data_IF_299716082123
#
_entry.id   IF_299716082123
#
_cell.length_a   1.000
_cell.length_b   1.000
_cell.length_c   1.000
_cell.angle_alpha   90.00
_cell.angle_beta   90.00
_cell.angle_gamma   90.00
#
_symmetry.space_group_name_H-M   'P 1'
#
loop_
_entity.id
_entity.type
_entity.pdbx_description
1 polymer ?
#
# COMPACT_ATOMS: atom_id res chain seq x y z
N UNK A 1 23.72 9.57 25.63
CA UNK A 1 23.52 10.42 24.69
C UNK A 1 23.41 9.71 23.48
N UNK A 2 24.41 8.45 23.69
CA UNK A 2 24.27 7.74 22.17
C UNK A 2 22.92 7.03 21.76
N UNK A 3 22.18 6.74 22.57
CA UNK A 3 20.46 6.11 22.15
C UNK A 3 19.78 7.14 20.91
N UNK A 4 19.86 8.97 21.90
CA UNK A 4 19.07 9.69 21.02
C UNK A 4 19.31 9.59 19.60
N UNK A 5 21.01 9.91 19.41
CA UNK A 5 21.70 9.64 17.98
C UNK A 5 21.59 8.18 17.17
N UNK A 6 21.48 6.98 17.89
CA UNK A 6 20.77 6.34 17.11
C UNK A 6 19.03 6.73 16.66
N UNK A 7 18.68 7.02 17.16
CA UNK A 7 17.21 7.15 17.44
C UNK A 7 16.71 8.31 16.21
N UNK A 8 18.03 9.17 16.14
CA UNK A 8 17.46 10.51 15.36
C UNK A 8 18.22 10.04 13.85
N UNK A 9 19.37 9.01 13.85
CA UNK A 9 19.75 8.88 12.54
C UNK A 9 18.46 7.53 12.33
N UNK A 10 17.69 6.72 13.02
CA UNK A 10 16.82 5.54 12.60
C UNK A 10 15.45 6.44 11.71
N UNK A 11 15.01 7.49 12.43
CA UNK A 11 14.12 8.43 11.71
C UNK A 11 14.15 9.29 10.16
N UNK A 12 15.95 9.44 10.06
CA UNK A 12 15.89 9.77 9.02
C UNK A 12 16.41 9.04 8.19
N UNK A 13 16.40 7.50 8.23
CA UNK A 13 16.53 6.60 7.19
C UNK A 13 15.85 5.75 6.90
N UNK A 14 14.86 5.44 7.72
CA UNK A 14 13.44 4.61 7.66
C UNK A 14 12.43 5.71 7.91
N UNK A 15 11.37 4.87 7.21
CA UNK A 15 10.02 5.30 7.09
C UNK A 15 9.31 5.50 8.87
N UNK A 16 8.56 6.59 8.95
CA UNK A 16 8.27 6.60 10.15
C UNK A 16 6.96 7.12 10.06
N UNK A 17 5.65 6.48 11.03
CA UNK A 17 4.63 7.89 11.47
C UNK A 17 4.93 8.37 12.76
N UNK A 18 4.72 9.87 12.34
CA UNK A 18 4.88 11.16 13.74
C UNK A 18 3.50 11.20 14.13
N UNK A 19 3.52 11.11 15.39
CA UNK A 19 2.39 11.46 16.30
C UNK A 19 2.19 12.42 17.28
N UNK A 20 1.15 13.41 17.74
CA UNK A 20 0.74 14.36 18.24
C UNK A 20 1.44 13.83 19.83
N UNK A 21 1.00 12.67 19.96
CA UNK A 21 1.40 12.34 21.72
C UNK A 21 2.15 10.74 21.17
N UNK A 22 3.03 10.51 22.30
CA UNK A 22 4.02 9.53 21.99
C UNK A 22 2.90 8.24 22.49
N UNK A 23 3.36 7.61 21.30
CA UNK A 23 2.38 6.10 20.90
C UNK A 23 2.50 4.85 22.51
N UNK A 24 1.19 5.07 23.04
CA UNK A 24 1.49 3.75 24.01
C UNK A 24 1.95 2.12 23.21
N UNK A 25 2.96 1.71 24.44
CA UNK A 25 3.33 0.43 23.47
C UNK A 25 2.21 -0.49 23.90
N UNK A 26 1.44 -1.10 24.51
CA UNK A 26 0.17 -1.75 25.01
C UNK A 26 -0.91 -1.79 23.22
N UNK A 27 -1.03 -0.69 23.42
CA UNK A 27 -2.33 0.34 22.13
C UNK A 27 -1.69 0.13 20.75
N UNK A 28 -0.58 0.06 20.41
CA UNK A 28 0.53 -0.02 19.14
C UNK A 28 0.77 -1.71 19.23
N UNK A 29 1.01 -2.38 20.42
CA UNK A 29 1.11 -3.57 20.04
C UNK A 29 -0.41 -4.33 19.35
N UNK A 30 -1.55 -4.11 20.73
CA UNK A 30 -2.71 -4.40 20.36
C UNK A 30 -3.26 -4.38 18.49
N UNK A 31 -3.03 -3.16 18.22
CA UNK A 31 -3.21 -2.82 16.87
C UNK A 31 -2.09 -3.50 15.58
N UNK A 32 -1.36 -3.60 16.16
CA UNK A 32 -0.59 -4.55 15.26
C UNK A 32 -0.57 -5.79 15.56
N UNK A 33 -0.98 -6.55 16.03
CA UNK A 33 -1.68 -8.13 16.51
C UNK A 33 -2.99 -8.00 15.90
N UNK A 34 -3.72 -6.86 15.29
CA UNK A 34 -4.49 -7.14 14.38
C UNK A 34 -4.07 -7.31 13.29
N UNK A 35 -2.74 -6.75 12.56
CA UNK A 35 -2.25 -7.33 11.62
C UNK A 35 -1.57 -8.30 11.39
N UNK A 36 -0.48 -8.64 12.30
CA UNK A 36 -0.48 -10.13 12.88
C UNK A 36 -0.42 -10.95 14.11
N UNK A 37 -1.44 -11.76 14.03
CA UNK A 37 -1.53 -12.34 15.55
C UNK A 37 -0.55 -12.85 16.28
N UNK A 38 0.25 -13.40 15.15
CA UNK A 38 1.63 -14.38 15.81
C UNK A 38 2.96 -12.99 15.46
N UNK A 39 2.98 -11.97 15.40
CA UNK A 39 3.88 -11.20 15.88
C UNK A 39 4.44 -11.49 17.19
N UNK A 40 5.68 -11.55 17.23
CA UNK A 40 6.98 -11.64 17.48
C UNK A 40 7.51 -10.37 18.62
N UNK A 41 7.86 -10.39 20.04
CA UNK A 41 8.51 -9.37 20.12
C UNK A 41 10.30 -9.33 20.99
N UNK A 42 10.82 -8.65 20.56
CA UNK A 42 12.38 -8.75 20.70
C UNK A 42 13.10 -7.36 21.31
N UNK A 43 12.78 -7.16 22.91
CA UNK A 43 13.03 -6.02 23.60
C UNK A 43 11.96 -4.92 23.13
N UNK A 44 12.71 -4.20 22.74
CA UNK A 44 12.06 -2.51 22.01
C UNK A 44 11.66 -2.29 20.49
N UNK A 45 11.19 -4.00 20.51
CA UNK A 45 10.84 -4.33 18.59
C UNK A 45 9.65 -5.24 18.66
N UNK A 46 8.71 -5.18 17.99
CA UNK A 46 7.69 -5.56 17.37
C UNK A 46 8.21 -6.24 16.12
N UNK A 47 8.17 -7.77 15.66
CA UNK A 47 8.08 -8.19 14.40
C UNK A 47 7.66 -8.75 13.70
N UNK A 48 6.39 -7.63 12.46
CA UNK A 48 5.38 -8.01 11.79
C UNK A 48 5.64 -8.25 10.78
N UNK A 49 5.41 -9.77 10.04
CA UNK A 49 5.46 -10.39 8.76
C UNK A 49 6.91 -9.48 8.61
N UNK A 50 8.14 -9.92 9.33
CA UNK A 50 9.45 -9.43 8.68
C UNK A 50 9.85 -8.34 9.17
N UNK A 51 8.79 -7.21 9.54
CA UNK A 51 9.26 -5.93 9.61
C UNK A 51 9.26 -5.75 10.52
N UNK A 52 10.67 -5.07 11.22
CA UNK A 52 10.65 -4.65 12.97
C UNK A 52 10.14 -2.88 12.94
N UNK A 53 8.82 -2.89 13.78
CA UNK A 53 8.64 -1.80 14.37
C UNK A 53 8.87 -1.54 15.55
N UNK A 54 9.23 -0.67 15.86
CA UNK A 54 9.25 0.16 17.00
C UNK A 54 8.94 1.36 17.50
N UNK A 55 8.54 1.89 18.58
CA UNK A 55 8.78 3.31 18.62
C UNK A 55 9.19 4.26 19.70
N UNK A 56 9.29 5.24 19.32
CA UNK A 56 10.11 6.35 20.53
C UNK A 56 9.03 7.07 20.91
N UNK A 57 9.17 7.74 22.38
CA UNK A 57 9.05 9.40 22.17
C UNK A 57 9.99 10.67 21.91
N UNK A 58 9.40 11.75 21.36
CA UNK A 58 10.16 12.61 20.86
C UNK A 58 10.12 13.75 21.76
N UNK A 59 11.50 14.22 22.66
CA UNK A 59 12.10 14.93 22.86
C UNK A 59 12.34 16.33 21.75
N UNK A 60 12.21 17.34 22.07
CA UNK A 60 12.97 18.50 21.00
C UNK A 60 14.05 18.61 20.50
N UNK A 61 15.20 17.95 21.47
CA UNK A 61 16.06 17.76 20.94
C UNK A 61 16.48 16.97 19.97
N UNK A 62 15.60 15.43 19.99
CA UNK A 62 15.20 14.26 19.47
C UNK A 62 14.86 14.48 18.20
N UNK A 63 14.05 15.60 17.88
CA UNK A 63 12.96 15.85 16.84
C UNK A 63 13.85 16.94 15.99
N UNK A 64 14.40 17.70 16.31
CA UNK A 64 15.56 18.54 15.60
C UNK A 64 16.30 17.98 15.10
N UNK A 65 17.06 17.17 15.91
CA UNK A 65 18.15 16.33 15.31
C UNK A 65 17.78 15.16 13.99
N UNK A 66 16.68 15.09 14.52
CA UNK A 66 16.06 14.26 13.41
C UNK A 66 15.36 14.87 12.26
N UNK A 67 15.77 15.93 12.21
CA UNK A 67 15.07 17.04 11.53
C UNK A 67 13.43 16.70 11.10
N UNK A 68 12.83 16.56 12.46
CA UNK A 68 11.19 16.29 12.10
C UNK A 68 10.41 17.58 12.64
N UNK A 69 9.32 17.51 12.58
CA UNK A 69 8.66 19.06 13.07
C UNK A 69 8.45 18.76 15.02
N UNK A 70 8.66 20.01 15.09
CA UNK A 70 9.00 20.22 16.66
C UNK A 70 7.65 20.10 17.13
N UNK A 71 6.29 19.69 16.65
CA UNK A 71 4.64 19.62 17.49
C UNK A 71 4.87 18.04 17.60
N UNK A 72 5.76 17.65 16.82
CA UNK A 72 5.44 15.73 17.19
C UNK A 72 5.64 15.27 18.30
N UNK A 73 5.37 14.51 18.87
CA UNK A 73 5.76 13.97 20.34
C UNK A 73 6.04 12.44 20.51
N UNK A 74 5.54 12.01 19.20
CA UNK A 74 5.42 10.44 19.07
C UNK A 74 5.88 10.51 17.25
N UNK A 75 6.85 8.97 17.65
CA UNK A 75 7.36 8.22 16.31
C UNK A 75 7.24 6.83 16.38
N UNK A 76 6.48 6.04 15.72
CA UNK A 76 6.61 4.64 15.27
C UNK A 76 7.65 4.76 13.94
N UNK A 77 8.62 3.55 14.21
CA UNK A 77 9.44 3.26 13.07
C UNK A 77 9.66 1.91 12.53
N UNK A 78 9.55 1.87 10.96
CA UNK A 78 9.52 0.43 10.85
C UNK A 78 11.29 0.51 9.66
N UNK A 79 11.81 -0.65 10.76
CA UNK A 79 13.33 -1.03 10.18
C UNK A 79 13.33 -2.13 9.58
N UNK A 80 13.93 -2.64 8.64
CA UNK A 80 14.42 -4.10 8.27
C UNK A 80 14.08 -4.67 7.18
N UNK A 81 14.30 -5.79 6.74
CA UNK A 81 13.68 -6.49 5.51
C UNK A 81 13.71 -6.06 3.94
N UNK A 82 14.84 -5.40 3.79
CA UNK A 82 15.39 -5.14 1.98
C UNK A 82 14.34 -4.01 1.52
N UNK A 83 12.52 -4.12 1.71
CA UNK A 83 11.71 -3.19 1.27
C UNK A 83 11.05 -2.29 2.48
N UNK A 84 11.91 -1.15 1.99
CA UNK A 84 11.24 0.52 2.57
C UNK A 84 9.67 0.35 2.19
N UNK A 85 9.40 -0.41 1.38
CA UNK A 85 8.04 -0.19 1.20
C UNK A 85 6.88 -0.93 1.95
N UNK A 86 7.57 -2.19 2.69
CA UNK A 86 6.80 -2.91 3.74
C UNK A 86 6.69 -1.83 4.74
N UNK A 87 7.61 -1.52 5.13
CA UNK A 87 7.37 -0.51 6.36
C UNK A 87 6.70 0.64 5.97
N UNK A 88 6.48 0.65 4.92
CA UNK A 88 5.64 2.18 4.64
C UNK A 88 4.16 1.81 5.12
N UNK A 89 4.12 0.63 4.10
CA UNK A 89 2.78 0.38 4.04
C UNK A 89 1.78 -0.31 5.55
N UNK A 90 2.95 -0.86 6.59
CA UNK A 90 2.14 -1.07 7.78
C UNK A 90 2.20 0.29 8.40
N UNK A 91 2.81 1.23 8.59
CA UNK A 91 2.63 2.53 9.14
C UNK A 91 1.77 3.63 8.49
N UNK A 92 1.26 3.32 7.34
CA UNK A 92 -0.33 4.21 6.46
C UNK A 92 -1.17 2.99 7.34
N UNK A 93 -1.54 1.83 7.20
CA UNK A 93 -2.50 1.24 7.94
C UNK A 93 -2.40 1.77 9.74
N UNK A 94 -1.32 1.73 9.95
CA UNK A 94 -1.81 2.71 11.84
C UNK A 94 -1.74 3.89 11.48
N UNK A 95 -1.64 4.49 10.75
CA UNK A 95 -1.80 6.18 10.48
C UNK A 95 -3.40 6.48 10.24
N UNK A 96 -4.21 5.58 9.84
CA UNK A 96 -5.34 5.79 9.81
C UNK A 96 -6.26 5.83 11.10
N UNK A 97 -5.53 4.48 11.81
CA UNK A 97 -5.88 4.04 13.56
C UNK A 97 -5.75 4.94 14.55
N UNK A 98 -4.04 5.35 14.44
CA UNK A 98 -3.95 6.02 15.42
C UNK A 98 -3.95 7.70 14.95
N UNK A 99 -3.95 8.28 13.96
CA UNK A 99 -3.78 9.60 13.84
C UNK A 99 -2.01 9.82 13.46
N UNK A 100 -1.66 10.60 12.70
CA UNK A 100 0.03 10.73 12.49
C UNK A 100 -0.27 11.18 11.31
N UNK A 101 1.44 11.39 10.68
CA UNK A 101 2.05 11.90 9.28
C UNK A 101 2.89 10.79 8.88
N UNK A 102 3.17 10.18 8.47
CA UNK A 102 4.40 9.60 7.46
C UNK A 102 5.47 10.60 7.48
N UNK A 103 6.58 10.03 7.47
CA UNK A 103 7.98 10.55 7.67
C UNK A 103 8.91 9.53 7.19
N UNK A 104 10.00 10.35 5.89
CA UNK A 104 9.77 11.66 5.58
C UNK A 104 8.51 11.74 4.64
N UNK A 105 7.46 12.69 4.69
CA UNK A 105 6.55 12.78 3.73
C UNK A 105 6.75 12.27 2.20
N UNK A 106 6.20 11.07 2.10
CA UNK A 106 6.52 10.51 0.87
C UNK A 106 6.32 11.74 -0.56
N UNK A 107 6.81 11.77 -1.30
CA UNK A 107 6.40 12.18 -2.25
C UNK A 107 5.13 11.43 -3.14
N UNK A 108 4.53 12.44 -2.44
CA UNK A 108 2.85 12.01 -3.20
C UNK A 108 2.61 11.98 -4.62
N UNK A 109 3.08 10.99 -5.41
CA UNK A 109 2.07 10.99 -6.81
C UNK A 109 0.73 11.26 -6.50
N UNK A 110 0.22 12.75 -7.25
CA UNK A 110 -0.84 13.40 -7.46
C UNK A 110 -2.03 12.16 -7.58
N UNK A 111 -1.81 10.53 -7.74
CA UNK A 111 -2.09 9.58 -8.23
C UNK A 111 -2.14 8.27 -7.38
N UNK A 112 -3.41 7.69 -6.94
CA UNK A 112 -3.59 6.80 -6.41
C UNK A 112 -3.39 5.10 -7.66
N UNK A 113 -2.47 4.54 -6.76
CA UNK A 113 -2.03 3.26 -7.85
C UNK A 113 -2.03 1.90 -6.87
N UNK A 114 -3.31 0.94 -7.90
CA UNK A 114 -3.31 -0.47 -7.61
C UNK A 114 -2.93 -1.26 -8.50
N UNK A 115 -2.01 -2.32 -8.59
CA UNK A 115 -1.71 -3.24 -8.95
C UNK A 115 -2.60 -4.47 -9.08
N UNK A 116 -2.79 -5.15 -9.87
CA UNK A 116 -3.28 -6.54 -9.81
C UNK A 116 -2.23 -7.52 -10.54
N UNK A 117 -1.79 -8.50 -9.75
CA UNK A 117 -0.89 -9.98 -10.39
C UNK A 117 -1.61 -10.44 -10.87
N UNK A 118 -2.20 -11.15 -12.00
CA UNK A 118 -2.21 -12.64 -12.07
C UNK A 118 -1.25 -13.66 -12.67
N UNK A 119 -0.37 -13.17 -11.58
CA UNK A 119 0.89 -14.51 -11.92
C UNK A 119 1.04 -15.04 -13.55
N UNK A 120 0.92 -16.24 -13.67
CA UNK A 120 1.87 -17.54 -14.91
C UNK A 120 0.59 -17.53 -15.77
N UNK A 121 -0.61 -17.06 -15.49
CA UNK A 121 -1.79 -16.80 -16.30
C UNK A 121 -1.74 -16.85 -18.07
N UNK A 122 -2.74 -17.48 -18.57
CA UNK A 122 -2.78 -16.77 -19.79
C UNK A 122 -2.94 -15.14 -20.55
N UNK A 123 -2.58 -14.34 -20.55
CA UNK A 123 -3.05 -13.25 -20.78
C UNK A 123 -4.11 -12.66 -21.73
N UNK A 124 -4.47 -11.84 -20.71
CA UNK A 124 -6.35 -11.09 -20.89
C UNK A 124 -5.76 -10.61 -22.39
N UNK A 125 -7.17 -10.65 -23.13
CA UNK A 125 -7.47 -9.41 -23.67
C UNK A 125 -8.01 -7.92 -23.04
N UNK A 126 -7.90 -6.79 -23.99
CA UNK A 126 -8.55 -5.65 -23.58
C UNK A 126 -10.05 -5.92 -22.99
N UNK A 127 -10.44 -6.28 -24.03
CA UNK A 127 -11.92 -6.29 -23.91
C UNK A 127 -12.54 -7.21 -22.83
N UNK A 128 -11.64 -8.54 -21.80
CA UNK A 128 -11.68 -9.41 -21.21
C UNK A 128 -11.39 -8.52 -19.94
N UNK A 129 -10.34 -7.88 -19.55
CA UNK A 129 -10.43 -6.93 -18.32
C UNK A 129 -11.38 -5.86 -18.22
N UNK A 130 -11.94 -5.16 -19.31
CA UNK A 130 -13.35 -3.81 -19.73
C UNK A 130 -14.61 -4.80 -19.21
N UNK A 131 -14.74 -6.17 -19.67
CA UNK A 131 -15.62 -6.67 -18.88
C UNK A 131 -15.84 -7.29 -17.49
N UNK A 132 -14.74 -7.73 -16.50
CA UNK A 132 -14.14 -7.72 -15.46
C UNK A 132 -14.83 -6.92 -14.71
N UNK A 133 -14.23 -5.91 -14.75
CA UNK A 133 -14.13 -4.38 -14.24
C UNK A 133 -15.54 -3.59 -14.61
N UNK A 134 -16.26 -4.12 -15.59
CA UNK A 134 -17.68 -3.03 -15.67
C UNK A 134 -18.79 -3.54 -14.53
N UNK A 135 -18.73 -4.20 -13.80
CA UNK A 135 -19.63 -4.48 -12.58
C UNK A 135 -19.79 -3.63 -11.25
N UNK A 136 -18.70 -2.79 -11.00
CA UNK A 136 -17.82 -2.15 -10.62
C UNK A 136 -17.86 -0.75 -11.06
N UNK A 137 -17.23 -0.86 -12.26
CA UNK A 137 -16.62 0.95 -13.07
C UNK A 137 -17.60 1.26 -13.86
N UNK A 138 -18.48 0.41 -14.48
CA UNK A 138 -19.97 0.57 -15.33
C UNK A 138 -19.48 0.69 -16.81
N UNK A 139 -20.22 1.12 -17.79
CA UNK A 139 -19.62 0.75 -19.06
C UNK A 139 -18.57 1.85 -19.58
N UNK A 140 -17.42 1.48 -19.67
CA UNK A 140 -16.24 2.59 -20.02
C UNK A 140 -15.75 1.94 -21.83
N UNK A 141 -15.22 3.24 -22.16
CA UNK A 141 -14.53 2.72 -23.21
C UNK A 141 -13.08 2.33 -22.94
N UNK A 142 -12.60 1.29 -24.44
CA UNK A 142 -11.63 0.57 -24.08
C UNK A 142 -10.59 1.49 -25.68
N UNK A 143 -9.57 2.16 -24.78
CA UNK A 143 -8.87 2.73 -26.15
C UNK A 143 -7.43 1.57 -25.95
N UNK A 144 -6.96 1.26 -26.89
CA UNK A 144 -5.64 0.48 -27.21
C UNK A 144 -4.39 1.69 -27.63
N UNK A 145 -3.70 1.69 -27.19
CA UNK A 145 -2.30 2.02 -27.93
C UNK A 145 -0.75 0.71 -28.30
N UNK A 146 -1.15 0.43 -29.32
CA UNK A 146 -0.94 -0.53 -30.01
C UNK A 146 0.55 -0.19 -29.94
N UNK A 147 1.06 1.02 -29.94
CA UNK A 147 2.68 1.57 -29.70
C UNK A 147 3.53 1.02 -28.42
N UNK A 148 2.92 1.29 -27.59
CA UNK A 148 3.36 0.78 -26.44
C UNK A 148 2.57 -0.48 -26.15
N UNK A 149 1.68 -1.24 -26.43
CA UNK A 149 1.46 -2.43 -26.19
C UNK A 149 0.18 -2.46 -25.01
N UNK A 150 -0.04 -1.74 -24.82
CA UNK A 150 -0.48 -0.93 -23.45
C UNK A 150 -2.40 -0.32 -23.93
N UNK A 151 -3.08 -1.21 -22.98
CA UNK A 151 -4.25 -0.83 -23.05
C UNK A 151 -5.21 0.06 -21.77
N UNK A 152 -6.36 0.70 -22.54
CA UNK A 152 -6.86 1.52 -21.14
C UNK A 152 -8.10 1.18 -21.25
N UNK A 153 -8.66 0.89 -20.05
CA UNK A 153 -10.52 0.84 -19.78
C UNK A 153 -10.98 2.36 -18.84
N UNK A 154 -11.51 3.39 -19.98
CA UNK A 154 -11.68 4.72 -19.36
C UNK A 154 -11.11 5.47 -20.23
N UNK A 155 -11.81 6.69 -20.67
CA UNK A 155 -10.97 7.58 -21.81
C UNK A 155 -9.71 8.35 -20.48
N UNK A 156 -9.27 8.65 -21.70
CA UNK A 156 -7.56 9.62 -21.50
C UNK A 156 -7.65 10.61 -20.17
N UNK A 157 -8.72 10.88 -20.11
CA UNK A 157 -9.26 11.94 -19.13
C UNK A 157 -10.08 11.86 -17.95
N UNK A 158 -10.14 10.63 -17.69
CA UNK A 158 -11.30 9.78 -16.70
C UNK A 158 -9.96 9.68 -15.52
N UNK A 159 -11.11 10.08 -14.33
CA UNK A 159 -9.93 10.42 -13.17
C UNK A 159 -9.71 8.80 -12.69
N UNK A 160 -10.78 7.97 -13.01
CA UNK A 160 -10.18 6.49 -12.74
C UNK A 160 -9.73 5.32 -13.88
N UNK A 161 -8.73 5.11 -14.10
CA UNK A 161 -8.31 4.47 -15.11
C UNK A 161 -8.06 2.78 -15.07
N UNK A 162 -8.59 1.85 -16.23
CA UNK A 162 -7.10 0.53 -16.15
C UNK A 162 -6.32 0.46 -16.90
N UNK A 163 -5.11 0.05 -16.75
CA UNK A 163 -3.91 0.03 -17.64
C UNK A 163 -3.67 -0.93 -17.83
N UNK A 164 -3.39 -2.09 -19.03
CA UNK A 164 -3.03 -3.41 -18.92
C UNK A 164 -2.03 -2.99 -20.06
N UNK A 165 -1.03 -3.77 -19.73
CA UNK A 165 -0.40 -4.43 -20.76
C UNK A 165 -0.30 -5.85 -21.26
N UNK A 166 -0.47 -5.90 -22.87
CA UNK A 166 -0.80 -6.33 -23.21
C UNK A 166 0.87 -7.28 -23.66
N UNK A 167 1.10 -8.22 -23.39
CA UNK A 167 2.27 -9.24 -23.66
C UNK A 167 2.79 -9.07 -25.51
N UNK A 168 3.98 -8.46 -25.46
CA UNK A 168 4.13 -8.50 -26.76
C UNK A 168 4.49 -10.01 -27.54
N UNK A 169 3.86 -10.01 -28.78
CA UNK A 169 4.10 -11.69 -29.72
C UNK A 169 5.75 -12.10 -29.29
N UNK A 170 5.73 -13.21 -28.49
CA UNK A 170 7.15 -14.01 -28.22
C UNK A 170 7.48 -13.99 -26.65
N UNK A 171 6.23 -12.95 -25.56
CA UNK A 171 6.58 -13.57 -24.39
C UNK A 171 6.32 -14.88 -23.83
N UNK A 172 7.05 -16.32 -22.98
CA UNK A 172 7.18 -16.83 -22.59
C UNK A 172 5.96 -17.54 -21.57
N UNK A 173 5.47 -18.38 -21.30
CA UNK A 173 4.54 -18.70 -20.21
C UNK A 173 5.60 -18.52 -19.03
N UNK A 174 4.76 -17.85 -17.99
CA UNK A 174 5.34 -17.60 -16.77
C UNK A 174 5.72 -15.95 -16.17
N UNK A 175 5.97 -14.88 -17.56
CA UNK A 175 5.71 -13.43 -16.76
C UNK A 175 4.80 -13.11 -16.51
N UNK A 176 4.74 -12.51 -14.99
CA UNK A 176 3.48 -12.09 -14.03
C UNK A 176 2.64 -10.93 -15.17
N UNK A 177 1.52 -11.30 -15.47
CA UNK A 177 0.58 -10.28 -16.26
C UNK A 177 0.13 -8.96 -14.94
N UNK A 178 0.00 -7.80 -15.59
CA UNK A 178 0.06 -7.22 -14.09
C UNK A 178 -1.05 -5.82 -15.12
N UNK A 179 -2.39 -5.67 -13.85
CA UNK A 179 -3.34 -5.15 -14.63
C UNK A 179 -3.27 -3.67 -13.46
N UNK A 180 -2.60 -2.53 -13.54
CA UNK A 180 -2.80 -1.13 -12.96
C UNK A 180 -4.39 -0.90 -12.95
N UNK A 181 -4.70 -0.53 -11.88
CA UNK A 181 -5.83 0.76 -11.44
C UNK A 181 -5.31 1.76 -11.07
N UNK A 182 -5.55 2.94 -11.56
CA UNK A 182 -5.16 4.08 -11.32
C UNK A 182 -6.30 5.37 -11.03
N UNK A 183 -6.01 6.09 -9.96
CA UNK A 183 -7.10 7.25 -9.16
C UNK A 183 -6.12 8.72 -9.50
N UNK A 184 -6.71 9.71 -9.90
CA UNK A 184 -6.46 11.19 -9.80
C UNK A 184 -7.32 11.66 -8.28
N UNK A 185 -7.12 11.21 -7.25
CA UNK A 185 -8.41 11.74 -6.58
C UNK A 185 -8.32 13.60 -6.43
N UNK A 186 -9.86 14.00 -6.11
CA UNK A 186 -9.66 15.44 -5.60
C UNK A 186 -9.45 15.38 -3.93
N UNK A 187 -9.52 14.52 -3.62
CA UNK A 187 -9.02 14.53 -1.82
C UNK A 187 -8.83 13.18 -1.47
N UNK A 188 -8.24 13.04 0.07
CA UNK A 188 -8.30 11.85 0.82
C UNK A 188 -9.81 11.00 0.93
N UNK A 189 -10.98 11.87 0.57
CA UNK A 189 -12.31 11.33 1.00
C UNK A 189 -13.05 10.46 -0.10
N UNK A 190 -12.23 10.94 -1.70
CA UNK A 190 -13.00 10.55 -2.69
C UNK A 190 -14.06 9.57 -3.03
N UNK A 191 -15.18 9.35 -3.04
CA UNK A 191 -15.82 8.30 -3.23
C UNK A 191 -15.37 7.07 -4.35
N UNK A 192 -14.57 7.48 -5.32
CA UNK A 192 -14.06 6.97 -6.76
C UNK A 192 -13.01 5.85 -5.93
N UNK A 193 -11.89 5.82 -4.79
CA UNK A 193 -10.89 5.34 -4.01
C UNK A 193 -11.87 3.81 -3.79
N UNK A 194 -13.19 3.96 -3.58
CA UNK A 194 -13.70 2.62 -2.81
C UNK A 194 -14.11 2.05 -4.14
N UNK A 195 -14.31 2.59 -5.15
CA UNK A 195 -14.61 2.00 -6.63
C UNK A 195 -13.04 1.38 -7.08
N UNK A 196 -12.19 2.07 -7.12
CA UNK A 196 -11.13 1.62 -7.48
C UNK A 196 -10.88 0.06 -6.89
N UNK A 197 -10.57 -0.03 -5.20
CA UNK A 197 -10.37 -0.83 -4.31
C UNK A 197 -11.65 -2.02 -5.06
N UNK A 198 -12.93 -1.91 -4.80
CA UNK A 198 -13.71 -2.77 -5.10
C UNK A 198 -13.35 -3.56 -6.70
N UNK A 199 -13.10 -2.43 -7.55
CA UNK A 199 -12.73 -3.00 -9.11
C UNK A 199 -11.31 -3.95 -9.05
N UNK A 200 -10.27 -3.54 -8.31
CA UNK A 200 -8.95 -4.49 -8.05
C UNK A 200 -9.60 -5.59 -7.44
N UNK A 201 -10.13 -5.72 -6.26
CA UNK A 201 -10.90 -6.86 -5.73
C UNK A 201 -11.22 -8.26 -6.69
N UNK A 202 -12.53 -7.38 -7.28
CA UNK A 202 -13.70 -8.30 -7.96
C UNK A 202 -12.41 -8.63 -9.60
N UNK A 203 -11.34 -7.79 -9.77
CA UNK A 203 -10.88 -8.30 -10.93
C UNK A 203 -9.98 -9.46 -9.98
N UNK A 204 -9.12 -9.62 -9.08
CA UNK A 204 -8.52 -10.56 -8.86
C UNK A 204 -8.97 -11.84 -8.30
N UNK A 205 -10.15 -11.81 -7.70
CA UNK A 205 -11.02 -12.29 -7.16
C UNK A 205 -11.22 -13.76 -8.82
N UNK A 206 -12.05 -13.13 -9.58
CA UNK A 206 -12.45 -13.15 -10.94
C UNK A 206 -10.94 -14.23 -11.59
N UNK A 207 -10.04 -13.83 -11.66
CA UNK A 207 -8.59 -14.11 -11.54
C UNK A 207 -7.84 -15.00 -10.62
N UNK A 208 -8.13 -15.00 -9.43
CA UNK A 208 -7.14 -15.78 -8.64
C UNK A 208 -5.75 -14.75 -8.79
N UNK A 209 -5.97 -13.58 -8.69
CA UNK A 209 -4.92 -12.73 -8.63
C UNK A 209 -4.36 -12.54 -7.51
N UNK A 210 -3.44 -11.46 -7.21
CA UNK A 210 -3.22 -10.77 -5.78
C UNK A 210 -2.86 -8.88 -5.97
N UNK A 211 -3.42 -8.20 -5.10
CA UNK A 211 -3.44 -7.13 -4.97
C UNK A 211 -2.50 -6.39 -4.21
N UNK A 212 -1.56 -5.15 -4.97
CA UNK A 212 -1.01 -4.64 -4.48
C UNK A 212 -1.14 -2.96 -4.64
N UNK A 213 -1.32 -2.06 -3.47
CA UNK A 213 -1.41 -0.99 -3.76
C UNK A 213 -0.24 -0.31 -2.84
N UNK A 214 0.47 1.20 -3.24
CA UNK A 214 1.28 1.84 -2.48
C UNK A 214 0.74 2.72 -1.37
N UNK A 215 -0.72 3.41 -2.07
CA UNK A 215 -1.61 4.34 -1.52
C UNK A 215 -2.60 3.79 -0.76
N UNK A 216 -3.06 2.79 -0.35
CA UNK A 216 -4.13 2.03 0.80
C UNK A 216 -4.26 2.34 1.55
N UNK A 217 -5.43 3.26 2.20
CA UNK A 217 -6.05 3.88 3.17
C UNK A 217 -6.77 2.28 4.00
N UNK A 218 -5.42 1.12 4.63
CA UNK A 218 -6.45 0.33 4.62
C UNK A 218 -7.14 0.45 5.88
N UNK A 219 -7.87 0.68 5.63
CA UNK A 219 -9.54 0.89 6.57
C UNK A 219 -10.30 -0.84 7.08
N UNK A 220 -9.90 -1.52 6.65
CA UNK A 220 -10.30 -2.98 6.66
C UNK A 220 -9.31 -4.21 6.77
N UNK A 221 -9.46 -5.16 7.75
CA UNK A 221 -8.44 -6.36 7.45
C UNK A 221 -8.44 -7.20 6.48
N UNK A 222 -10.23 -7.49 6.19
CA UNK A 222 -10.73 -8.36 5.32
C UNK A 222 -10.37 -8.26 3.68
N UNK A 223 -9.98 -6.93 3.49
CA UNK A 223 -9.18 -6.35 1.56
C UNK A 223 -7.67 -6.69 1.68
N UNK A 224 -7.25 -7.21 2.44
CA UNK A 224 -5.85 -7.38 2.17
C UNK A 224 -5.67 -9.37 2.83
N UNK A 225 -6.71 -9.96 2.14
CA UNK A 225 -6.41 -11.56 2.39
C UNK A 225 -5.17 -11.42 0.91
N UNK A 226 -3.53 -12.56 1.15
CA UNK A 226 -3.10 -13.11 0.36
C UNK A 226 -4.49 -14.54 0.26
N UNK A 227 -5.03 -14.57 -0.89
CA UNK A 227 -5.75 -15.59 -1.12
C UNK A 227 -5.55 -16.95 -1.16
N UNK A 228 -4.90 -17.37 -0.21
CA UNK A 228 -4.60 -18.91 0.20
C UNK A 228 -5.20 -19.51 1.21
N UNK A 229 -5.79 -18.50 2.05
CA UNK A 229 -6.94 -19.69 3.16
C UNK A 229 -8.17 -19.34 2.90
N UNK A 230 -8.76 -19.29 1.87
CA UNK A 230 -10.20 -19.14 1.43
C UNK A 230 -10.45 -20.56 0.18
N UNK A 231 -9.94 -21.71 -0.12
CA UNK A 231 -10.13 -22.39 -0.73
C UNK A 231 -11.01 -23.38 0.70
N UNK A 232 -12.16 -23.71 0.07
CA UNK A 232 -12.93 -25.31 1.01
C UNK A 232 -12.37 -26.25 -0.10
N UNK A 233 -11.64 -27.53 0.47
CA UNK A 233 -11.17 -28.76 0.26
C UNK A 233 -12.19 -29.42 -0.47
#
# INVERSE_FOLDING_TARGET
MWFLDRTARQLRRHPALLTYRPPEPARLEGLLRQYDPDLTSSGDWFVVRGTRVRWAELTEGLAARARVPADRRGAIIACGGGHRTAGTFLLNGLASRMGGALYPPEEHDDQVDVEVNLGGRAALDCEEVAHLVRPVLGERAVEHDHDLGLCRVGGKDERLQVHYSHPEPGWTDGTDHLVDLELRPDGPDDPELERLYQAAVALAAALGGTIRSRDMPVTRFEDIVPTRDRLPV
#
